data_IF_585503910972
#
_entry.id   IF_585503910972
#
_cell.length_a   1.000
_cell.length_b   1.000
_cell.length_c   1.000
_cell.angle_alpha   90.00
_cell.angle_beta   90.00
_cell.angle_gamma   90.00
#
_symmetry.space_group_name_H-M   'P 1'
#
loop_
_entity.id
_entity.type
_entity.pdbx_description
1 polymer ?
#
# COMPACT_ATOMS: atom_id res chain seq x y z
N UNK A 1 -11.21 1.15 -17.08
CA UNK A 1 -9.40 0.75 -17.03
C UNK A 1 -8.81 1.20 -16.19
N UNK A 2 -8.27 0.80 -14.40
CA UNK A 2 -8.02 1.32 -13.37
C UNK A 2 -6.61 2.26 -13.67
N UNK A 3 -6.54 3.23 -13.21
CA UNK A 3 -4.85 4.14 -13.33
C UNK A 3 -4.14 3.31 -12.96
N UNK A 4 -2.89 3.01 -13.48
CA UNK A 4 -1.55 2.55 -12.69
C UNK A 4 -0.67 3.42 -11.84
N UNK A 5 -0.34 3.55 -11.08
CA UNK A 5 0.28 3.97 -10.17
C UNK A 5 1.60 3.41 -9.86
N UNK A 6 3.07 3.16 -10.15
CA UNK A 6 3.80 2.62 -10.25
C UNK A 6 5.32 3.41 -9.59
N UNK A 7 5.90 3.51 -8.48
CA UNK A 7 6.69 4.28 -7.97
C UNK A 7 8.39 3.64 -8.20
N UNK A 8 8.31 4.53 -9.35
CA UNK A 8 9.91 4.62 -9.72
C UNK A 8 10.51 6.01 -9.16
N UNK A 9 11.37 5.80 -8.65
CA UNK A 9 12.03 7.32 -8.18
C UNK A 9 13.22 6.88 -8.99
N UNK A 10 13.84 7.46 -9.68
CA UNK A 10 15.00 7.67 -10.61
C UNK A 10 15.69 8.87 -10.04
N UNK A 11 14.96 9.63 -9.38
CA UNK A 11 15.49 11.42 -9.16
C UNK A 11 14.93 11.67 -7.94
N UNK A 12 15.71 12.83 -7.25
CA UNK A 12 15.96 13.27 -6.10
C UNK A 12 14.25 13.43 -5.64
N UNK A 13 13.38 13.93 -6.66
CA UNK A 13 12.44 14.47 -5.75
C UNK A 13 11.07 13.04 -5.81
N UNK A 14 11.53 12.40 -5.60
CA UNK A 14 10.71 10.94 -5.84
C UNK A 14 9.40 11.06 -5.28
N UNK A 15 9.07 11.43 -3.73
CA UNK A 15 7.55 11.86 -3.66
C UNK A 15 7.20 12.72 -4.33
N UNK A 16 7.88 13.83 -4.22
CA UNK A 16 6.73 15.10 -5.28
C UNK A 16 6.42 14.15 -6.74
N UNK A 17 7.19 13.52 -7.63
CA UNK A 17 6.51 12.61 -8.85
C UNK A 17 5.59 11.83 -8.44
N UNK A 18 5.62 11.29 -7.32
CA UNK A 18 4.50 10.20 -7.15
C UNK A 18 2.93 11.11 -6.53
N UNK A 19 3.34 12.14 -5.76
CA UNK A 19 2.31 13.14 -6.11
C UNK A 19 1.64 13.27 -7.06
N UNK A 20 2.35 13.79 -8.16
CA UNK A 20 2.15 14.58 -9.29
C UNK A 20 1.76 13.73 -10.18
N UNK A 21 2.25 12.39 -10.01
CA UNK A 21 1.38 10.71 -10.58
C UNK A 21 -0.08 10.32 -9.95
N UNK A 22 -0.41 10.86 -8.83
CA UNK A 22 -1.65 10.53 -8.19
C UNK A 22 -2.38 11.60 -8.26
N UNK A 23 -2.19 13.21 -9.10
CA UNK A 23 -3.17 14.09 -9.14
C UNK A 23 -3.32 13.49 -10.67
N UNK A 24 -2.19 13.25 -11.60
CA UNK A 24 -3.07 12.78 -13.16
C UNK A 24 -3.84 11.77 -12.94
N UNK A 25 -3.43 10.99 -12.11
CA UNK A 25 -4.57 9.54 -12.19
C UNK A 25 -5.94 9.88 -11.61
N UNK A 26 -5.93 10.95 -10.72
CA UNK A 26 -7.31 11.52 -9.91
C UNK A 26 -7.85 12.58 -11.20
N UNK A 27 -7.64 12.99 -12.06
CA UNK A 27 -7.98 13.55 -13.09
C UNK A 27 -8.51 13.23 -14.46
N UNK A 28 -8.44 11.60 -14.16
CA UNK A 28 -9.32 10.90 -14.87
C UNK A 28 -10.44 10.30 -14.67
N UNK A 29 -10.71 11.21 -13.10
CA UNK A 29 -11.38 10.52 -12.76
C UNK A 29 -11.99 9.10 -12.50
N UNK A 30 -11.08 8.18 -12.00
CA UNK A 30 -10.88 6.56 -11.88
C UNK A 30 -12.30 5.97 -11.23
N UNK A 31 -12.32 4.83 -11.19
CA UNK A 31 -13.33 4.05 -10.34
C UNK A 31 -12.34 3.23 -9.36
N UNK A 32 -10.99 2.87 -9.61
CA UNK A 32 -10.37 2.30 -8.89
C UNK A 32 -8.88 2.85 -9.14
N UNK A 33 -8.21 3.51 -8.09
CA UNK A 33 -6.52 3.35 -8.19
C UNK A 33 -5.75 1.80 -8.07
N UNK A 34 -4.79 2.02 -8.37
CA UNK A 34 -3.81 0.80 -8.44
C UNK A 34 -2.56 1.24 -8.39
N UNK A 35 -2.41 0.79 -6.90
CA UNK A 35 -0.41 1.21 -6.09
C UNK A 35 0.25 0.15 -6.41
N UNK A 36 1.29 0.20 -6.74
CA UNK A 36 2.25 -0.80 -7.01
C UNK A 36 3.26 -0.73 -6.35
N UNK A 37 3.69 -0.72 -4.63
CA UNK A 37 4.73 -0.51 -4.07
C UNK A 37 5.17 0.87 -4.15
N UNK A 38 4.48 1.87 -3.80
CA UNK A 38 4.79 3.38 -4.46
C UNK A 38 5.60 3.70 -3.52
N UNK A 39 5.71 3.62 -2.03
CA UNK A 39 7.01 3.92 -1.10
C UNK A 39 8.40 3.40 -1.37
N UNK A 40 8.28 2.46 -2.04
CA UNK A 40 9.54 1.66 -2.47
C UNK A 40 10.60 2.97 -2.90
N UNK A 41 11.79 2.55 -2.21
CA UNK A 41 13.19 3.26 -3.18
C UNK A 41 13.12 5.36 -2.66
N UNK A 42 11.72 4.86 -1.73
CA UNK A 42 11.68 6.28 -1.42
C UNK A 42 12.53 6.89 0.19
N UNK A 43 13.08 7.70 0.92
CA UNK A 43 13.46 7.93 1.95
C UNK A 43 12.52 8.17 2.64
N UNK A 44 12.51 8.02 4.12
CA UNK A 44 11.37 7.93 4.89
C UNK A 44 11.11 9.31 5.40
N UNK A 45 11.41 10.40 4.87
CA UNK A 45 10.42 11.32 5.30
C UNK A 45 9.68 11.82 3.84
N UNK A 46 9.66 11.25 2.64
CA UNK A 46 8.93 10.95 1.55
C UNK A 46 7.82 10.13 1.55
N UNK A 47 8.52 8.96 1.93
CA UNK A 47 7.39 7.81 2.59
C UNK A 47 6.55 8.55 3.30
N UNK A 48 6.66 9.12 4.20
CA UNK A 48 5.11 9.82 4.90
C UNK A 48 4.15 10.36 4.24
N UNK A 49 4.89 11.36 3.52
CA UNK A 49 3.95 12.26 2.88
C UNK A 49 3.11 11.85 1.59
N UNK A 50 3.77 10.72 1.00
CA UNK A 50 2.81 9.70 0.02
C UNK A 50 2.05 9.23 0.68
N UNK A 51 2.12 8.32 1.88
CA UNK A 51 1.28 7.06 2.69
C UNK A 51 0.09 8.22 3.13
N UNK A 52 -0.05 9.74 3.31
CA UNK A 52 -0.71 11.13 4.12
C UNK A 52 -1.55 11.28 2.94
N UNK A 53 -0.99 11.37 1.60
CA UNK A 53 -1.49 11.39 0.59
C UNK A 53 -2.88 10.04 0.32
N UNK A 54 -2.50 9.10 -0.02
CA UNK A 54 -3.05 7.84 0.08
C UNK A 54 -3.77 7.65 1.08
N UNK A 55 -3.65 7.66 2.57
CA UNK A 55 -4.79 7.68 3.26
C UNK A 55 -5.84 8.96 3.69
N UNK A 56 -5.75 9.85 2.93
CA UNK A 56 -6.93 11.21 2.85
C UNK A 56 -7.52 10.37 1.68
N UNK A 57 -7.08 10.10 0.31
CA UNK A 57 -7.82 9.47 -0.27
C UNK A 57 -8.99 8.17 -0.07
N UNK A 58 -8.05 7.47 0.87
CA UNK A 58 -8.69 6.20 1.40
C UNK A 58 -10.20 6.47 2.44
N UNK A 59 -9.88 7.87 2.91
CA UNK A 59 -11.09 8.38 3.89
C UNK A 59 -11.93 9.65 3.20
N UNK A 60 -11.94 9.44 2.19
CA UNK A 60 -12.48 9.96 0.96
C UNK A 60 -13.65 8.89 0.18
N UNK A 61 -13.31 7.59 0.43
CA UNK A 61 -14.11 6.69 -0.07
C UNK A 61 -13.40 5.88 -1.69
N UNK A 62 -12.01 6.47 -1.70
CA UNK A 62 -11.98 6.41 -2.96
C UNK A 62 -11.37 4.72 -3.31
N UNK A 63 -11.63 3.94 -3.94
CA UNK A 63 -11.52 2.56 -3.81
C UNK A 63 -9.98 2.18 -4.30
N UNK A 64 -9.39 1.57 -3.81
CA UNK A 64 -7.64 1.38 -3.94
C UNK A 64 -7.27 0.12 -3.85
N UNK A 65 -6.65 -0.34 -5.05
CA UNK A 65 -5.63 -1.96 -4.58
C UNK A 65 -4.28 -1.39 -4.45
N UNK A 66 -3.81 -1.91 -2.95
CA UNK A 66 -2.48 -1.01 -2.58
C UNK A 66 -1.60 -2.76 -2.62
N UNK A 67 -0.28 -2.82 -3.36
CA UNK A 67 0.86 -3.40 -3.08
C UNK A 67 1.30 -3.01 -2.07
N UNK A 68 1.94 -3.65 -1.16
CA UNK A 68 2.90 -2.71 -0.50
C UNK A 68 3.47 -3.52 0.80
N UNK A 69 4.57 -3.08 1.30
CA UNK A 69 5.50 -3.88 2.59
C UNK A 69 5.02 -2.64 3.99
N UNK A 70 4.78 -1.71 3.84
CA UNK A 70 3.93 -0.95 4.84
C UNK A 70 3.33 -1.31 5.38
N UNK A 71 3.47 -2.34 6.31
CA UNK A 71 2.70 -3.03 7.06
C UNK A 71 1.63 -2.16 8.45
N UNK A 72 1.88 -1.23 8.63
CA UNK A 72 0.92 0.06 9.72
C UNK A 72 0.23 0.58 8.99
N UNK A 73 0.49 1.19 7.64
CA UNK A 73 -0.69 1.53 6.64
C UNK A 73 -1.42 0.80 6.23
N UNK A 74 -1.28 -0.78 5.98
CA UNK A 74 -1.93 -1.82 5.60
C UNK A 74 -2.80 -1.77 6.53
N UNK A 75 -2.38 -2.37 7.66
CA UNK A 75 -3.20 -2.60 8.83
C UNK A 75 -4.24 -1.43 9.63
N UNK A 76 -3.93 0.03 9.31
CA UNK A 76 -4.53 1.00 9.79
C UNK A 76 -5.61 1.55 8.66
N UNK A 77 -5.39 1.50 7.61
CA UNK A 77 -5.78 1.99 6.54
C UNK A 77 -6.98 1.12 5.43
N UNK A 78 -6.18 -0.14 5.43
CA UNK A 78 -7.29 -0.98 4.68
C UNK A 78 -8.72 -1.69 5.26
N UNK A 79 -9.22 -2.24 4.72
CA UNK A 79 -10.23 -2.47 4.59
C UNK A 79 -10.16 -4.47 4.52
N UNK A 80 -9.33 -4.64 3.72
CA UNK A 80 -9.22 -6.24 3.02
C UNK A 80 -7.83 -6.24 2.88
N UNK A 81 -7.06 -7.20 3.25
CA UNK A 81 -5.85 -7.56 3.41
C UNK A 81 -5.86 -9.14 2.68
N UNK A 82 -4.51 -8.84 1.76
CA UNK A 82 -4.46 -10.56 1.04
C UNK A 82 -2.66 -10.40 0.90
N UNK A 83 -2.42 -11.24 2.28
CA UNK A 83 -1.38 -12.13 2.06
C UNK A 83 -0.64 -13.24 0.81
N UNK A 84 0.10 -12.54 0.34
CA UNK A 84 0.85 -13.32 -0.68
C UNK A 84 2.03 -13.92 -0.64
N UNK A 85 2.54 -15.06 -0.90
CA UNK A 85 3.35 -15.28 -0.84
C UNK A 85 4.01 -16.70 -2.12
N UNK A 86 5.06 -16.63 -2.59
CA UNK A 86 5.01 -17.43 -3.97
C UNK A 86 4.24 -17.92 -4.59
N UNK A 87 3.46 -16.36 -5.20
CA UNK A 87 3.03 -15.91 -6.52
C UNK A 87 0.68 -16.48 -6.17
N UNK A 88 1.35 -16.75 -4.77
CA UNK A 88 -0.13 -17.61 -4.71
C UNK A 88 -1.19 -16.97 -3.21
N UNK A 89 -2.18 -16.68 -2.86
CA UNK A 89 -2.95 -16.07 -1.82
C UNK A 89 -2.54 -17.00 -0.83
N UNK A 90 -1.53 -16.81 0.28
CA UNK A 90 -1.67 -17.32 1.18
C UNK A 90 -2.62 -17.45 2.49
N UNK A 91 -2.79 -16.06 2.64
CA UNK A 91 -4.17 -15.92 3.67
C UNK A 91 -5.32 -14.46 3.63
N UNK A 92 -6.00 -14.14 3.71
CA UNK A 92 -6.81 -13.16 3.66
C UNK A 92 -7.82 -12.72 4.48
N UNK A 93 -8.06 -11.49 4.56
CA UNK A 93 -9.37 -11.29 5.47
C UNK A 93 -9.36 -9.46 6.15
N UNK A 94 -10.13 -9.17 7.06
CA UNK A 94 -10.12 -8.35 7.45
C UNK A 94 -9.01 -7.86 8.55
N UNK A 95 -8.10 -6.55 8.51
CA UNK A 95 -6.65 -6.28 9.39
C UNK A 95 -6.57 -7.00 10.36
N UNK A 96 -7.48 -6.67 10.90
CA UNK A 96 -8.06 -7.29 12.51
C UNK A 96 -7.71 -9.09 12.08
N UNK A 97 -7.95 -9.55 11.64
CA UNK A 97 -8.08 -10.63 11.67
C UNK A 97 -6.24 -11.39 10.90
N UNK A 98 -6.00 -10.66 9.83
CA UNK A 98 -4.44 -11.02 9.16
C UNK A 98 -3.52 -10.78 10.31
N UNK A 99 -3.37 -9.59 10.66
CA UNK A 99 -2.27 -8.76 11.09
C UNK A 99 -2.46 -9.18 12.62
N UNK A 100 -4.12 -8.96 13.32
CA UNK A 100 -3.87 -9.56 15.15
C UNK A 100 -4.30 -11.10 15.17
N UNK A 101 -4.45 -11.88 14.09
CA UNK A 101 -4.71 -13.06 14.64
C UNK A 101 -4.07 -14.16 13.45
N UNK A 102 -3.21 -14.41 12.85
CA UNK A 102 -2.70 -15.07 11.24
C UNK A 102 -2.91 -16.12 11.76
N UNK A 103 -3.59 -16.89 10.73
CA UNK A 103 -3.85 -18.41 11.07
C UNK A 103 -2.72 -19.19 10.54
N UNK A 104 -2.16 -18.71 9.16
CA UNK A 104 -1.25 -19.52 8.10
C UNK A 104 0.34 -19.29 9.52
N UNK A 105 1.00 -20.45 9.23
CA UNK A 105 2.62 -20.28 9.67
C UNK A 105 3.22 -19.34 8.90
N UNK A 106 3.26 -19.19 7.83
CA UNK A 106 3.90 -18.20 6.49
C UNK A 106 3.36 -16.61 6.90
N UNK A 107 2.13 -16.52 7.25
CA UNK A 107 1.59 -15.42 7.56
C UNK A 107 2.46 -14.92 8.86
N UNK A 108 2.88 -15.44 10.32
CA UNK A 108 3.21 -15.14 11.25
C UNK A 108 4.16 -15.06 10.98
N UNK A 109 5.63 -15.67 10.12
CA UNK A 109 6.51 -15.80 9.94
C UNK A 109 7.07 -14.73 9.57
N UNK A 110 6.16 -14.12 8.36
CA UNK A 110 6.45 -12.92 7.74
C UNK A 110 5.92 -11.73 8.61
N UNK A 111 4.80 -11.25 9.40
CA UNK A 111 4.75 -10.38 10.38
C UNK A 111 5.38 -10.41 11.06
N UNK A 112 6.18 -11.33 11.80
CA UNK A 112 7.06 -11.35 12.82
C UNK A 112 8.23 -10.69 12.66
N UNK A 113 8.67 -10.28 11.46
CA UNK A 113 10.16 -9.29 10.84
C UNK A 113 9.75 -8.29 10.66
N UNK A 114 8.28 -7.95 10.73
CA UNK A 114 8.02 -6.70 10.56
C UNK A 114 8.12 -5.83 12.28
N UNK A 115 7.55 -6.40 13.12
CA UNK A 115 7.43 -6.71 14.69
C UNK A 115 8.57 -6.18 15.37
N UNK A 116 9.69 -6.70 15.20
CA UNK A 116 10.85 -6.33 15.46
C UNK A 116 11.84 -5.42 14.68
N UNK A 117 11.35 -4.57 14.06
CA UNK A 117 12.10 -3.38 13.37
C UNK A 117 11.33 -2.32 14.49
#
# INVERSE_FOLDING_TARGET
MAPYINARPRQISGGQKQRVAIARALAMDPEVLLFDEPTSALDPEMVGEVLTVMQALANEGMTMLVVTHEMAFARDVSTHVVYMNQGVICEEGAPAEVFGNPQRQETKDFLSRFRQS
#
